data_IF_320360917918
#
_entry.id   IF_320360917918
#
_cell.length_a   1.000
_cell.length_b   1.000
_cell.length_c   1.000
_cell.angle_alpha   90.00
_cell.angle_beta   90.00
_cell.angle_gamma   90.00
#
_symmetry.space_group_name_H-M   'P 1'
#
loop_
_entity.id
_entity.type
_entity.pdbx_description
1 polymer ?
#
# COMPACT_ATOMS: atom_id res chain seq x y z
N UNK A 1 -30.13 -31.53 44.64
CA UNK A 1 -28.85 -31.55 43.50
C UNK A 1 -29.34 -30.87 42.57
N UNK A 2 -29.26 -29.51 41.94
CA UNK A 2 -29.49 -28.39 41.11
C UNK A 2 -28.33 -28.62 39.77
N UNK A 3 -28.55 -29.53 38.45
CA UNK A 3 -27.05 -29.56 37.86
C UNK A 3 -27.39 -27.92 37.32
N UNK A 4 -26.16 -27.40 37.10
CA UNK A 4 -25.76 -26.20 36.57
C UNK A 4 -25.66 -26.43 34.74
N UNK A 5 -26.34 -25.97 34.54
CA UNK A 5 -25.80 -25.77 32.97
C UNK A 5 -24.97 -24.98 32.54
N UNK A 6 -23.69 -25.41 32.34
CA UNK A 6 -22.70 -24.42 31.51
C UNK A 6 -23.56 -23.69 30.32
N UNK A 7 -23.48 -22.46 30.43
CA UNK A 7 -23.73 -21.80 28.87
C UNK A 7 -22.50 -21.33 28.19
N UNK A 8 -22.09 -22.12 27.54
CA UNK A 8 -21.19 -22.28 26.55
C UNK A 8 -21.35 -21.21 25.78
N UNK A 9 -20.93 -19.68 25.43
CA UNK A 9 -20.97 -18.92 24.82
C UNK A 9 -19.99 -18.83 23.53
N UNK A 10 -20.23 -19.12 22.40
CA UNK A 10 -19.80 -19.65 21.50
C UNK A 10 -19.42 -18.18 20.75
N UNK A 11 -17.77 -17.64 20.70
CA UNK A 11 -17.44 -16.01 20.65
C UNK A 11 -17.69 -16.15 19.01
N UNK A 12 -18.50 -15.42 18.45
CA UNK A 12 -19.16 -15.09 17.13
C UNK A 12 -17.33 -15.55 16.03
N UNK A 13 -17.43 -16.27 15.20
CA UNK A 13 -16.22 -16.39 14.56
C UNK A 13 -15.89 -15.08 13.88
N UNK A 14 -14.52 -14.60 14.13
CA UNK A 14 -13.80 -13.06 13.82
C UNK A 14 -13.85 -13.44 12.12
N UNK A 15 -14.59 -13.62 11.11
CA UNK A 15 -14.55 -13.58 9.56
C UNK A 15 -13.15 -13.26 9.19
N UNK A 16 -12.15 -14.03 8.89
CA UNK A 16 -10.74 -14.11 8.30
C UNK A 16 -11.21 -13.21 7.10
N UNK A 17 -10.16 -12.05 7.38
CA UNK A 17 -9.83 -10.84 6.50
C UNK A 17 -9.12 -11.38 5.31
N UNK A 18 -9.92 -11.24 4.13
CA UNK A 18 -9.68 -11.82 2.67
C UNK A 18 -8.38 -10.58 2.08
N UNK A 19 -6.84 -11.30 2.14
CA UNK A 19 -5.85 -10.22 1.59
C UNK A 19 -6.10 -9.80 0.24
N UNK A 20 -5.87 -8.22 0.33
CA UNK A 20 -5.87 -7.76 -0.96
C UNK A 20 -4.85 -8.33 -2.17
N UNK A 21 -5.39 -8.32 -3.03
CA UNK A 21 -4.55 -8.56 -4.43
C UNK A 21 -4.29 -7.51 -4.93
N UNK A 22 -2.78 -7.61 -5.39
CA UNK A 22 -1.64 -6.89 -6.74
C UNK A 22 -2.88 -6.16 -7.97
N UNK A 23 -2.50 -5.78 -8.55
CA UNK A 23 -2.90 -5.44 -9.75
C UNK A 23 -1.88 -6.11 -10.87
N UNK A 24 -2.69 -6.78 -11.72
CA UNK A 24 -1.70 -7.45 -12.70
C UNK A 24 -0.93 -6.68 -13.74
N UNK A 25 -0.22 -7.24 -14.38
CA UNK A 25 0.46 -5.99 -15.12
C UNK A 25 -0.54 -5.65 -16.50
N UNK A 26 -0.94 -7.21 -17.27
CA UNK A 26 -2.16 -7.32 -18.32
C UNK A 26 -3.37 -6.29 -17.80
N UNK A 27 -4.15 -6.05 -16.41
CA UNK A 27 -4.76 -4.99 -16.43
C UNK A 27 -4.30 -3.77 -15.53
N UNK A 28 -3.15 -3.60 -15.64
CA UNK A 28 -2.55 -1.90 -15.09
C UNK A 28 -3.10 -1.19 -16.03
N UNK A 29 -3.13 -0.85 -17.50
CA UNK A 29 -3.79 0.21 -17.95
C UNK A 29 -5.50 0.06 -17.99
N UNK A 30 -6.47 -1.04 -18.30
CA UNK A 30 -7.26 -0.78 -17.98
C UNK A 30 -7.47 -0.17 -16.71
N UNK A 31 -6.85 -0.76 -15.44
CA UNK A 31 -6.93 -0.43 -14.55
C UNK A 31 -6.78 1.18 -13.73
N UNK A 32 -5.84 1.82 -14.58
CA UNK A 32 -5.66 3.43 -14.79
C UNK A 32 -6.83 3.94 -15.23
N UNK A 33 -7.37 3.65 -17.32
CA UNK A 33 -8.30 4.53 -17.55
C UNK A 33 -9.64 3.94 -16.66
N UNK A 34 -10.13 3.22 -16.26
CA UNK A 34 -11.09 3.17 -15.28
C UNK A 34 -11.21 4.08 -13.95
N UNK A 35 -9.90 4.37 -13.48
CA UNK A 35 -9.77 5.19 -12.34
C UNK A 35 -9.87 6.36 -12.69
N UNK A 36 -9.36 6.92 -13.65
CA UNK A 36 -9.71 8.05 -14.13
C UNK A 36 -11.20 8.37 -14.32
N UNK A 37 -11.55 7.49 -15.13
CA UNK A 37 -13.39 7.68 -15.58
C UNK A 37 -14.50 7.65 -14.27
N UNK A 38 -13.36 6.72 -13.29
CA UNK A 38 -14.71 7.03 -12.20
C UNK A 38 -14.47 7.90 -11.09
N UNK A 39 -13.15 8.67 -11.56
CA UNK A 39 -12.91 9.67 -10.48
C UNK A 39 -13.31 11.07 -11.22
N UNK A 40 -14.47 11.05 -11.91
CA UNK A 40 -15.12 12.35 -12.25
C UNK A 40 -14.14 13.96 -11.61
N UNK A 41 -14.64 14.15 -10.05
CA UNK A 41 -13.94 15.79 -10.12
C UNK A 41 -12.77 15.68 -9.75
N UNK A 42 -12.09 14.74 -9.60
CA UNK A 42 -10.66 14.78 -8.90
C UNK A 42 -9.71 13.66 -9.33
N UNK A 43 -9.46 13.57 -11.14
CA UNK A 43 -9.22 12.37 -11.64
C UNK A 43 -7.61 12.71 -11.38
N UNK A 44 -6.72 13.88 -11.92
CA UNK A 44 -5.57 14.03 -11.39
C UNK A 44 -4.69 13.61 -10.15
N UNK A 45 -5.86 14.17 -8.72
CA UNK A 45 -5.36 13.33 -7.48
C UNK A 45 -5.04 11.98 -7.45
N UNK A 46 -6.36 11.29 -7.98
CA UNK A 46 -6.83 10.13 -7.35
C UNK A 46 -5.46 9.10 -8.37
N UNK A 47 -5.19 9.33 -9.83
CA UNK A 47 -4.05 8.90 -10.61
C UNK A 47 -2.92 9.50 -10.41
N UNK A 48 -2.82 10.18 -9.48
CA UNK A 48 -1.23 11.16 -8.83
C UNK A 48 -0.94 10.13 -7.64
N UNK A 49 -1.92 9.59 -6.80
CA UNK A 49 -1.99 9.25 -5.47
C UNK A 49 -1.69 7.35 -5.99
N UNK A 50 -2.12 7.17 -7.16
CA UNK A 50 -1.95 5.72 -7.80
C UNK A 50 -0.21 5.14 -8.05
N UNK A 51 -0.15 6.40 -8.79
CA UNK A 51 1.49 6.33 -9.15
C UNK A 51 2.49 6.36 -8.38
N UNK A 52 2.29 7.56 -7.23
CA UNK A 52 2.99 7.14 -5.63
C UNK A 52 3.23 5.54 -5.69
N UNK A 53 2.20 5.60 -5.07
CA UNK A 53 1.49 4.33 -4.51
C UNK A 53 2.47 3.02 -5.15
N UNK A 54 2.17 2.99 -6.85
CA UNK A 54 2.60 1.34 -7.32
C UNK A 54 3.93 1.39 -7.50
N UNK A 55 4.40 2.95 -7.22
CA UNK A 55 6.16 3.01 -7.80
C UNK A 55 7.22 3.51 -6.91
N UNK A 56 6.71 3.47 -5.52
CA UNK A 56 7.49 3.41 -4.26
C UNK A 56 6.84 2.75 -3.26
N UNK A 57 5.89 1.92 -3.16
CA UNK A 57 5.13 0.82 -2.09
C UNK A 57 5.08 1.54 -0.67
N UNK A 58 4.78 2.91 -0.96
CA UNK A 58 4.68 3.22 0.53
C UNK A 58 3.15 2.66 0.95
N UNK A 59 2.87 2.62 2.07
CA UNK A 59 1.17 2.49 2.27
C UNK A 59 0.40 4.17 2.84
N UNK A 60 -0.77 4.16 2.10
CA UNK A 60 -1.61 5.33 1.57
C UNK A 60 -1.45 6.31 2.72
N UNK A 61 -1.77 5.78 4.06
CA UNK A 61 -1.78 6.22 5.46
C UNK A 61 -0.15 7.00 5.58
N UNK A 62 1.02 6.65 4.39
CA UNK A 62 2.05 7.41 5.32
C UNK A 62 2.51 8.61 4.17
N UNK A 63 1.84 8.89 2.80
CA UNK A 63 1.88 9.74 2.08
C UNK A 63 0.70 10.30 1.49
N UNK A 64 -0.71 10.46 1.84
CA UNK A 64 -1.72 10.82 1.46
C UNK A 64 -1.88 13.02 2.25
N UNK A 65 -1.13 12.45 3.34
CA UNK A 65 -1.17 13.80 3.96
C UNK A 65 0.19 14.69 3.53
N UNK A 66 0.88 14.22 2.51
CA UNK A 66 2.12 15.38 2.39
C UNK A 66 1.10 16.63 1.14
N UNK A 67 1.81 17.93 1.47
CA UNK A 67 1.77 18.85 0.79
C UNK A 67 2.13 19.23 -0.27
N UNK A 68 1.88 20.21 -1.29
CA UNK A 68 2.37 20.14 -2.22
C UNK A 68 3.94 21.17 -2.26
N UNK A 69 4.33 21.45 -0.62
CA UNK A 69 5.59 21.99 -0.86
C UNK A 69 6.37 20.62 -0.53
N UNK A 70 6.45 19.62 0.31
CA UNK A 70 6.68 18.34 0.53
C UNK A 70 6.81 17.65 -0.35
N UNK A 71 5.99 17.66 -1.77
CA UNK A 71 6.47 17.10 -3.14
C UNK A 71 7.31 17.64 -3.96
N UNK A 72 7.23 19.22 -3.93
CA UNK A 72 8.60 19.81 -4.60
C UNK A 72 9.99 19.60 -4.04
N UNK A 73 9.91 19.57 -2.53
CA UNK A 73 11.15 18.99 -1.66
C UNK A 73 11.39 17.88 -2.43
N UNK A 74 10.52 16.91 -2.37
CA UNK A 74 11.12 15.65 -2.73
C UNK A 74 12.07 15.19 -4.48
N UNK A 75 11.25 16.18 -4.90
CA UNK A 75 11.78 16.19 -6.41
C UNK A 75 13.15 17.09 -6.40
N UNK A 76 13.60 17.93 -5.87
CA UNK A 76 14.84 18.50 -5.14
C UNK A 76 15.99 17.61 -5.03
N UNK A 77 15.37 16.89 -4.19
CA UNK A 77 16.24 15.46 -3.38
C UNK A 77 16.06 14.54 -4.43
N UNK A 78 15.46 14.64 -5.39
CA UNK A 78 15.35 13.26 -6.30
C UNK A 78 14.94 12.05 -5.72
N UNK A 79 14.33 12.28 -4.45
CA UNK A 79 14.02 10.93 -3.56
C UNK A 79 12.64 11.67 -2.34
N UNK A 80 11.72 10.73 -2.11
CA UNK A 80 10.90 10.50 -1.21
C UNK A 80 11.68 9.78 -0.13
N UNK A 81 11.21 10.81 1.21
CA UNK A 81 11.81 10.38 3.02
C UNK A 81 10.75 10.67 3.06
N UNK A 82 9.96 9.25 3.60
CA UNK A 82 9.06 9.18 4.40
C UNK A 82 8.63 8.35 5.67
N UNK A 83 8.60 8.54 7.26
CA UNK A 83 8.65 7.48 7.90
C UNK A 83 7.23 6.90 8.13
N UNK A 84 7.76 5.82 7.58
CA UNK A 84 6.83 4.53 7.95
C UNK A 84 5.52 4.66 9.27
N UNK A 85 4.67 5.15 8.89
CA UNK A 85 3.45 4.86 10.46
C UNK A 85 3.56 3.91 11.38
N UNK A 86 3.09 3.02 10.58
CA UNK A 86 3.41 1.13 11.15
C UNK A 86 5.08 0.96 12.39
N UNK A 87 5.35 1.33 11.59
CA UNK A 87 6.81 1.27 12.20
C UNK A 87 6.96 2.23 13.58
N UNK A 88 7.02 3.32 12.98
CA UNK A 88 7.13 4.19 13.99
C UNK A 88 6.11 4.34 15.56
N UNK A 89 4.63 3.83 15.00
CA UNK A 89 4.20 3.19 16.20
C UNK A 89 3.96 2.56 16.98
N UNK A 90 4.77 1.52 16.00
CA UNK A 90 5.48 -0.21 16.63
C UNK A 90 6.90 0.74 17.91
N UNK A 91 7.20 1.37 17.48
CA UNK A 91 8.14 1.70 18.33
C UNK A 91 7.72 2.84 19.46
N UNK A 92 6.83 4.07 19.27
CA UNK A 92 6.26 4.61 20.25
C UNK A 92 5.77 3.91 21.12
N UNK A 93 4.77 2.89 20.68
CA UNK A 93 3.98 1.84 21.84
C UNK A 93 5.29 1.34 22.65
N UNK A 94 6.45 0.35 22.03
CA UNK A 94 7.36 -0.02 22.89
C UNK A 94 7.99 0.63 23.76
N UNK A 95 8.45 2.09 23.73
CA UNK A 95 9.06 3.19 24.13
C UNK A 95 8.13 3.20 25.37
N UNK A 96 6.49 3.39 25.42
CA UNK A 96 5.89 3.70 26.20
C UNK A 96 5.60 2.84 27.76
N UNK A 97 5.98 1.24 27.09
CA UNK A 97 5.78 -0.23 27.84
C UNK A 97 6.86 -0.03 28.32
N UNK A 98 8.41 0.29 27.91
CA UNK A 98 9.62 0.41 28.21
C UNK A 98 10.58 1.78 28.32
N UNK A 99 10.08 1.94 29.57
CA UNK A 99 10.64 3.57 28.94
C UNK A 99 11.84 3.77 29.44
N UNK A 100 12.82 2.56 30.25
CA UNK A 100 14.57 2.02 30.18
C UNK A 100 14.71 1.51 28.71
N UNK A 101 13.85 1.59 27.72
CA UNK A 101 14.80 1.01 26.56
C UNK A 101 15.37 2.13 25.79
N UNK A 102 16.39 1.53 25.68
CA UNK A 102 17.42 2.29 24.42
C UNK A 102 17.10 2.30 23.10
N UNK A 103 16.27 1.79 22.42
CA UNK A 103 15.76 0.89 21.27
C UNK A 103 15.17 3.06 20.40
N UNK A 104 16.22 3.24 20.04
CA UNK A 104 15.97 4.34 18.69
C UNK A 104 14.76 4.14 18.02
N UNK A 105 14.36 5.27 17.15
CA UNK A 105 13.24 5.23 16.79
C UNK A 105 13.75 4.46 14.93
N UNK A 106 12.89 4.05 13.71
CA UNK A 106 13.25 3.46 13.38
C UNK A 106 13.18 4.76 12.24
N UNK A 107 14.90 4.44 11.28
CA UNK A 107 14.79 5.79 10.38
C UNK A 107 13.45 5.84 9.66
N UNK A 108 13.19 6.96 8.49
CA UNK A 108 12.62 7.55 7.11
C UNK A 108 13.12 6.16 6.36
N UNK A 109 12.08 6.00 6.16
CA UNK A 109 12.41 5.49 3.98
C UNK A 109 12.26 5.91 2.87
N UNK A 110 13.66 5.63 2.41
CA UNK A 110 13.78 6.35 1.18
C UNK A 110 13.58 5.82 -0.29
N UNK A 111 12.83 6.28 -1.48
CA UNK A 111 12.65 5.96 -2.29
C UNK A 111 12.89 6.83 -3.54
N UNK A 112 13.97 6.46 -4.23
CA UNK A 112 14.49 7.46 -5.11
C UNK A 112 13.42 7.88 -6.33
N UNK A 113 13.24 9.25 -6.79
CA UNK A 113 12.06 9.04 -8.02
C UNK A 113 12.92 8.85 -9.50
N UNK A 114 12.12 8.12 -10.15
CA UNK A 114 12.70 7.94 -10.84
C UNK A 114 12.20 9.19 -12.44
N UNK A 115 12.84 9.04 -14.03
CA UNK A 115 12.10 10.17 -14.33
C UNK A 115 11.12 10.17 -15.10
N UNK A 116 9.82 9.04 -15.45
CA UNK A 116 8.63 9.26 -15.33
C UNK A 116 7.68 9.45 -14.36
N UNK A 117 7.84 9.09 -12.59
CA UNK A 117 7.48 9.53 -11.43
C UNK A 117 7.45 10.96 -11.72
N UNK A 118 9.23 11.33 -12.21
CA UNK A 118 9.34 12.80 -11.57
C UNK A 118 8.15 13.82 -12.64
N UNK A 119 8.45 13.34 -13.60
CA UNK A 119 7.08 14.04 -14.67
C UNK A 119 5.82 14.23 -14.36
N UNK A 120 5.27 13.50 -14.04
CA UNK A 120 4.37 13.09 -13.20
C UNK A 120 4.23 14.10 -12.09
N UNK A 121 4.83 14.14 -11.22
CA UNK A 121 4.80 15.05 -10.12
C UNK A 121 5.03 16.46 -10.31
N UNK A 122 5.83 16.95 -11.07
CA UNK A 122 6.20 18.09 -11.58
C UNK A 122 4.95 18.40 -11.99
N UNK A 123 4.52 17.80 -13.37
CA UNK A 123 3.23 18.38 -14.03
C UNK A 123 1.73 18.51 -12.83
N UNK A 124 1.77 17.81 -11.87
CA UNK A 124 1.04 17.83 -10.76
C UNK A 124 0.74 18.87 -9.91
N UNK A 125 1.95 19.04 -9.14
CA UNK A 125 2.55 20.32 -8.54
C UNK A 125 2.44 21.74 -9.17
N UNK A 126 2.60 21.88 -10.50
CA UNK A 126 2.41 22.99 -10.98
C UNK A 126 1.55 24.03 -10.68
N UNK A 127 2.05 25.00 -10.56
CA UNK A 127 1.01 26.35 -9.96
C UNK A 127 0.02 26.11 -8.67
N UNK A 128 0.22 24.88 -7.84
CA UNK A 128 -0.29 24.74 -6.38
C UNK A 128 0.72 25.19 -5.41
N UNK A 129 -0.25 26.02 -4.71
CA UNK A 129 0.18 26.17 -3.25
C UNK A 129 0.86 24.79 -2.37
N UNK A 130 2.31 25.83 -2.04
CA UNK A 130 2.94 24.56 -1.04
C UNK A 130 2.33 24.42 0.26
N UNK A 131 1.86 25.16 0.76
CA UNK A 131 0.84 25.31 2.03
C UNK A 131 -0.38 23.94 1.99
N UNK A 132 -0.88 23.73 0.52
CA UNK A 132 -2.52 23.38 0.31
C UNK A 132 -1.84 21.42 0.87
N UNK A 133 -2.61 20.65 0.92
CA UNK A 133 -2.59 19.10 0.65
C UNK A 133 -2.38 18.76 -0.72
N UNK A 134 -1.47 17.69 -1.01
CA UNK A 134 -1.61 17.55 -2.40
C UNK A 134 -2.54 16.82 -2.87
N UNK A 135 -3.26 15.80 -1.85
CA UNK A 135 -4.15 15.29 -2.06
C UNK A 135 -5.61 15.55 -1.08
N UNK A 136 -5.88 16.58 -1.42
CA UNK A 136 -7.11 16.96 -0.63
C UNK A 136 -8.14 16.20 -0.80
N UNK A 137 -9.14 16.94 0.47
CA UNK A 137 -10.37 15.59 0.30
C UNK A 137 -11.74 16.31 -0.46
N UNK A 138 -12.11 16.29 -1.37
CA UNK A 138 -13.86 17.05 -2.20
C UNK A 138 -14.32 16.65 -0.98
N UNK A 139 -14.85 16.38 0.04
CA UNK A 139 -15.74 15.75 1.00
C UNK A 139 -15.62 17.67 2.20
N UNK A 140 -13.56 17.28 2.41
CA UNK A 140 -14.21 18.26 3.48
C UNK A 140 -12.85 19.29 2.99
N UNK A 141 -12.77 20.28 2.63
CA UNK A 141 -12.00 20.96 1.82
C UNK A 141 -10.98 21.59 3.06
N UNK A 142 -9.33 21.45 2.76
CA UNK A 142 -8.94 21.82 3.69
C UNK A 142 -7.72 20.92 4.40
N UNK A 143 -8.54 19.50 4.01
CA UNK A 143 -7.73 17.98 4.95
C UNK A 143 -7.78 16.75 3.62
N UNK A 144 -6.95 16.62 4.11
CA UNK A 144 -6.40 15.19 2.86
C UNK A 144 -7.36 14.34 2.94
N UNK A 145 -7.36 13.42 1.60
CA UNK A 145 -8.23 12.65 1.25
C UNK A 145 -7.45 11.26 2.40
N UNK A 146 -8.88 10.18 2.83
CA UNK A 146 -8.28 9.50 4.24
C UNK A 146 -7.93 7.97 2.84
N UNK A 147 -7.33 7.34 3.56
CA UNK A 147 -7.03 6.19 2.77
C UNK A 147 -8.41 4.69 3.00
N UNK A 148 -9.16 5.15 4.05
CA UNK A 148 -10.66 4.42 3.82
C UNK A 148 -11.04 4.72 2.46
N UNK A 149 -11.24 6.07 1.97
CA UNK A 149 -11.90 6.72 0.68
C UNK A 149 -11.23 6.36 -0.34
N UNK A 150 -9.94 6.55 -0.45
CA UNK A 150 -9.28 6.30 -1.29
C UNK A 150 -9.24 4.55 -1.69
N UNK A 151 -9.09 4.21 -1.10
CA UNK A 151 -9.60 2.13 -0.75
C UNK A 151 -10.63 2.17 -1.50
N UNK A 152 -11.57 2.79 -1.08
CA UNK A 152 -13.60 2.89 -1.63
C UNK A 152 -12.87 3.17 -2.97
N UNK A 153 -12.43 3.98 -3.68
CA UNK A 153 -12.77 4.46 -5.15
C UNK A 153 -11.74 2.78 -6.03
N UNK A 154 -10.81 2.88 -5.18
CA UNK A 154 -10.10 1.41 -5.76
C UNK A 154 -10.84 0.14 -5.84
N UNK A 155 -11.30 -0.02 -4.55
CA UNK A 155 -12.39 -1.07 -4.82
C UNK A 155 -13.45 -1.07 -5.99
N UNK A 156 -14.21 0.12 -6.12
CA UNK A 156 -15.19 0.61 -7.19
C UNK A 156 -14.71 0.33 -8.67
N UNK A 157 -13.48 0.68 -8.74
CA UNK A 157 -12.31 0.38 -10.04
C UNK A 157 -12.31 -1.33 -10.28
N UNK A 158 -12.17 -1.97 -9.25
CA UNK A 158 -11.70 -3.17 -8.98
C UNK A 158 -13.03 -3.68 -9.54
N UNK A 159 -13.63 -3.73 -8.88
CA UNK A 159 -15.33 -3.93 -9.19
C UNK A 159 -15.81 -3.74 -10.57
N UNK A 160 -15.66 -2.81 -10.83
CA UNK A 160 -16.02 -2.35 -12.40
C UNK A 160 -15.32 -3.26 -13.73
N UNK A 161 -13.71 -4.11 -13.71
CA UNK A 161 -13.10 -4.39 -14.00
C UNK A 161 -13.17 -5.94 -13.83
N UNK A 162 -13.82 -6.52 -12.48
CA UNK A 162 -14.14 -7.84 -12.08
C UNK A 162 -12.83 -8.28 -11.39
N UNK A 163 -12.20 -7.32 -11.30
CA UNK A 163 -11.18 -7.70 -10.59
C UNK A 163 -11.44 -7.86 -8.52
N UNK A 164 -11.16 -8.84 -8.13
CA UNK A 164 -11.08 -9.10 -6.66
C UNK A 164 -10.03 -8.68 -5.56
N UNK A 165 -10.48 -8.47 -4.78
CA UNK A 165 -9.86 -7.58 -3.41
C UNK A 165 -9.06 -6.70 -3.63
N UNK A 166 -9.31 -5.83 -4.39
CA UNK A 166 -8.70 -4.54 -4.64
C UNK A 166 -9.07 -3.64 -3.56
N UNK A 167 -7.76 -3.05 -2.78
CA UNK A 167 -7.79 -2.13 -1.72
C UNK A 167 -6.76 -1.20 -1.91
N UNK A 168 -6.66 -0.18 -0.90
CA UNK A 168 -5.22 0.29 -0.96
C UNK A 168 -3.96 0.00 -0.80
N UNK A 169 -3.85 -1.28 0.31
CA UNK A 169 -2.58 -2.18 0.10
C UNK A 169 -2.83 -3.09 -1.51
N UNK A 170 -3.55 -2.86 -2.39
CA UNK A 170 -2.50 -3.65 -3.49
C UNK A 170 -1.96 -2.34 -4.27
N UNK A 171 -2.23 -1.51 -4.26
CA UNK A 171 -0.82 -0.80 -5.14
C UNK A 171 0.64 -1.00 -4.14
N UNK A 172 0.70 -1.24 -2.86
CA UNK A 172 1.79 -2.05 -2.37
C UNK A 172 2.45 -3.60 -2.79
N UNK A 173 1.38 -3.69 -3.09
CA UNK A 173 1.43 -5.22 -3.79
C UNK A 173 1.48 -5.32 -5.28
N UNK A 174 1.15 -4.41 -5.68
CA UNK A 174 1.79 -4.07 -7.35
C UNK A 174 2.77 -4.08 -7.34
N UNK A 175 3.04 -2.97 -6.60
CA UNK A 175 5.17 -2.32 -6.90
C UNK A 175 6.17 -3.74 -5.95
N UNK A 176 5.60 -4.65 -5.14
CA UNK A 176 6.13 -5.71 -4.51
C UNK A 176 6.38 -7.11 -5.64
N UNK A 177 5.35 -7.00 -6.18
CA UNK A 177 5.04 -8.14 -6.97
C UNK A 177 5.76 -8.06 -8.62
N UNK A 178 5.88 -6.49 -8.94
CA UNK A 178 7.13 -5.95 -10.10
C UNK A 178 8.37 -6.27 -10.11
N UNK A 179 8.72 -5.84 -8.49
CA UNK A 179 10.38 -5.89 -8.39
C UNK A 179 10.52 -7.73 -7.34
N UNK A 180 9.64 -8.16 -7.44
CA UNK A 180 9.83 -9.84 -7.53
C UNK A 180 9.76 -10.69 -9.18
N UNK A 181 9.15 -10.12 -9.78
CA UNK A 181 8.73 -10.44 -11.11
C UNK A 181 10.16 -10.24 -12.06
N UNK A 182 11.09 -9.06 -11.57
CA UNK A 182 11.88 -8.55 -12.27
C UNK A 182 13.53 -9.41 -11.72
N UNK A 183 13.24 -9.35 -10.24
CA UNK A 183 14.72 -9.30 -9.21
C UNK A 183 14.59 -11.40 -9.32
N UNK A 184 13.37 -11.68 -9.03
CA UNK A 184 13.40 -12.78 -8.05
C UNK A 184 14.25 -13.17 -7.09
N UNK A 185 14.57 -12.27 -6.05
CA UNK A 185 15.26 -11.81 -5.04
C UNK A 185 14.32 -11.21 -3.73
N UNK A 186 14.21 -12.40 -3.11
CA UNK A 186 13.29 -11.84 -1.71
C UNK A 186 14.07 -10.83 -0.59
N UNK A 187 15.05 -10.49 -1.05
CA UNK A 187 15.85 -9.67 0.08
C UNK A 187 16.15 -8.49 -0.33
N UNK A 188 15.78 -8.44 -1.84
CA UNK A 188 16.04 -6.85 -2.61
C UNK A 188 14.67 -6.64 -2.42
N UNK A 189 13.41 -7.60 -2.61
CA UNK A 189 12.09 -7.19 -2.09
C UNK A 189 11.99 -6.79 -1.00
N UNK A 190 12.41 -7.37 0.26
CA UNK A 190 12.19 -7.01 1.75
C UNK A 190 12.44 -5.77 2.02
N UNK A 191 13.87 -5.32 1.51
CA UNK A 191 14.82 -3.95 1.52
C UNK A 191 13.83 -2.46 1.07
N UNK A 192 13.45 -3.28 0.06
CA UNK A 192 12.60 -2.20 -0.92
C UNK A 192 11.20 -1.62 -0.14
N UNK A 193 10.78 -2.87 0.64
CA UNK A 193 9.52 -2.46 1.48
C UNK A 193 9.62 -2.02 2.82
N UNK A 194 10.79 -2.41 3.43
CA UNK A 194 11.27 -2.09 4.80
C UNK A 194 10.88 -3.46 5.97
N UNK A 195 10.42 -4.48 5.01
CA UNK A 195 10.21 -5.41 6.43
C UNK A 195 11.60 -6.33 6.70
N UNK A 196 11.00 -6.47 8.30
CA UNK A 196 12.19 -6.69 8.99
C UNK A 196 11.95 -8.22 8.76
N UNK A 197 11.28 -9.17 8.13
CA UNK A 197 11.87 -11.02 7.96
C UNK A 197 11.18 -11.31 6.74
N UNK A 198 12.07 -11.77 5.83
CA UNK A 198 11.67 -12.30 5.01
C UNK A 198 10.78 -13.35 4.43
N UNK A 199 10.47 -14.33 5.79
CA UNK A 199 8.76 -14.46 5.92
C UNK A 199 8.23 -13.81 6.05
N UNK A 200 7.95 -12.58 6.42
CA UNK A 200 6.76 -11.44 6.26
C UNK A 200 6.91 -11.35 4.81
N UNK A 201 7.85 -10.83 3.98
CA UNK A 201 8.01 -10.78 2.28
C UNK A 201 7.04 -12.00 1.52
N UNK A 202 7.68 -13.30 1.50
CA UNK A 202 7.17 -14.60 1.39
C UNK A 202 5.61 -14.54 1.08
N UNK A 203 4.83 -14.48 2.64
CA UNK A 203 3.62 -14.35 2.71
C UNK A 203 3.29 -13.09 1.72
N UNK A 204 3.89 -11.98 2.01
CA UNK A 204 2.73 -10.99 1.88
C UNK A 204 3.08 -11.09 0.04
N UNK A 205 4.06 -11.89 -0.76
CA UNK A 205 3.82 -11.84 -2.14
C UNK A 205 2.81 -13.26 -2.48
N UNK A 206 2.35 -13.76 -1.36
CA UNK A 206 1.51 -15.05 -1.12
C UNK A 206 2.71 -16.19 -2.58
N UNK A 207 3.65 -16.36 -2.08
CA UNK A 207 4.65 -17.45 -2.64
C UNK A 207 4.31 -18.73 -1.59
N UNK A 208 3.50 -18.57 -0.70
CA UNK A 208 3.30 -20.26 -0.09
C UNK A 208 2.23 -21.00 -1.15
N UNK A 209 1.56 -19.80 -1.53
CA UNK A 209 0.42 -20.86 -2.37
C UNK A 209 0.40 -20.97 -4.24
N UNK A 210 1.91 -20.11 -4.48
CA UNK A 210 2.09 -20.24 -5.62
C UNK A 210 3.13 -21.73 -5.43
N UNK A 211 4.08 -22.06 -4.56
CA UNK A 211 4.88 -22.90 -4.52
C UNK A 211 4.06 -24.32 -3.95
N UNK A 212 2.63 -24.38 -3.40
CA UNK A 212 1.53 -25.37 -4.04
C UNK A 212 1.21 -25.76 -4.50
N UNK A 213 0.74 -24.63 -5.40
CA UNK A 213 0.18 -25.02 -7.09
C UNK A 213 1.35 -25.32 -8.02
N UNK A 214 2.14 -24.78 -7.87
CA UNK A 214 3.13 -25.29 -8.56
C UNK A 214 3.92 -26.71 -8.38
N UNK A 215 4.06 -27.58 -7.13
CA UNK A 215 4.33 -28.44 -6.59
C UNK A 215 2.72 -29.50 -6.93
N UNK A 216 1.86 -29.17 -6.94
CA UNK A 216 0.32 -29.79 -7.27
C UNK A 216 0.58 -30.06 -8.87
N UNK A 217 1.02 -28.97 -9.51
CA UNK A 217 0.98 -28.87 -11.24
C UNK A 217 2.23 -30.13 -11.65
N UNK A 218 3.31 -30.08 -11.08
CA UNK A 218 4.38 -30.79 -11.20
C UNK A 218 4.00 -32.22 -10.99
N UNK A 219 3.30 -32.84 -9.68
CA UNK A 219 3.63 -34.23 -9.58
C UNK A 219 1.85 -34.61 -10.56
N UNK A 220 1.02 -33.71 -10.93
CA UNK A 220 -0.21 -33.66 -11.90
C UNK A 220 0.63 -34.52 -13.43
N UNK A 221 1.11 -33.97 -13.60
CA UNK A 221 1.90 -33.92 -14.93
C UNK A 221 2.83 -35.12 -15.40
N UNK A 222 2.95 -35.72 -14.23
CA UNK A 222 3.59 -37.34 -14.23
C UNK A 222 2.64 -38.32 -14.01
N UNK A 223 1.20 -38.38 -13.96
CA UNK A 223 0.76 -39.34 -13.56
C UNK A 223 0.02 -39.67 -15.16
#
# INVERSE_FOLDING_TARGET
>A
MIKKRKITFEEPERKKKVPALPIQERDYNRFKYKLEEVSKDCPERNLMIFYIGVATGYRLVDYLSLTNGELKEFLDEDKFIIQESKQYNAWKTHISNNPNSKRKPPAPRESIIQTNLRKKIKDYVKGKKNSEYAFESEKYPGEPITPKTYSAILKKVGQELGLKHITGHSLRKTYAQRLWQEKRDLEFVRKSLGHKSIETTKHYLGLDNEIKEDASRIADSKL
#
